data_IF_200291168665
#
_entry.id   IF_200291168665
#
_cell.length_a   1.000
_cell.length_b   1.000
_cell.length_c   1.000
_cell.angle_alpha   90.00
_cell.angle_beta   90.00
_cell.angle_gamma   90.00
#
_symmetry.space_group_name_H-M   'P 1'
#
loop_
_entity.id
_entity.type
_entity.pdbx_description
1 polymer ?
#
# COMPACT_ATOMS: atom_id res chain seq x y z
N UNK A 1 -8.28 -0.76 -6.44
CA UNK A 1 -7.15 -0.55 -6.93
C UNK A 1 -6.10 -1.57 -7.73
N UNK A 2 -4.57 -1.54 -7.84
CA UNK A 2 -4.03 -2.72 -8.31
C UNK A 2 -4.34 -3.53 -7.49
N UNK A 3 -3.72 -3.77 -6.46
CA UNK A 3 -3.05 -5.09 -5.02
C UNK A 3 -4.86 -5.06 -4.73
N UNK A 4 -5.56 -4.09 -4.66
CA UNK A 4 -7.36 -4.69 -4.35
C UNK A 4 -7.75 -5.53 -5.29
N UNK A 5 -7.22 -5.95 -6.69
CA UNK A 5 -7.76 -7.12 -7.85
C UNK A 5 -7.08 -8.24 -6.99
N UNK A 6 -5.98 -8.61 -6.31
CA UNK A 6 -5.01 -8.99 -5.82
C UNK A 6 -5.64 -9.48 -4.50
N UNK A 7 -6.91 -9.12 -4.02
CA UNK A 7 -7.62 -9.24 -2.65
C UNK A 7 -6.65 -8.54 -1.56
N UNK A 8 -5.70 -7.66 -1.33
CA UNK A 8 -5.21 -7.10 -0.64
C UNK A 8 -5.91 -5.82 -0.53
N UNK A 9 -6.36 -5.77 0.68
CA UNK A 9 -6.72 -4.38 1.12
C UNK A 9 -6.04 -3.01 2.22
N UNK A 10 -5.28 -2.13 1.39
CA UNK A 10 -4.65 -1.17 2.05
C UNK A 10 -5.59 0.12 2.06
N UNK A 11 -4.71 1.14 2.65
CA UNK A 11 -5.76 2.51 2.92
C UNK A 11 -4.68 3.91 1.84
N UNK A 12 -4.93 4.61 0.90
CA UNK A 12 -4.51 5.36 0.79
C UNK A 12 -4.77 7.12 1.02
N UNK A 13 -3.86 8.11 1.03
CA UNK A 13 -3.75 9.42 1.44
C UNK A 13 -3.24 9.77 2.59
N UNK A 14 -3.56 10.98 3.39
CA UNK A 14 -2.98 11.78 4.24
C UNK A 14 -3.25 10.81 6.12
N UNK A 15 -4.40 9.88 5.72
CA UNK A 15 -4.27 9.38 6.99
C UNK A 15 -4.81 9.97 8.24
N UNK A 16 -5.35 11.15 7.74
CA UNK A 16 -5.78 12.36 8.86
C UNK A 16 -4.65 13.17 9.38
N UNK A 17 -3.22 12.46 8.87
CA UNK A 17 -2.21 13.22 10.05
C UNK A 17 -1.75 13.76 8.15
N UNK A 18 -2.73 14.99 7.65
CA UNK A 18 -1.95 16.16 6.93
C UNK A 18 -0.06 16.52 7.10
N UNK A 19 -0.37 17.21 8.56
CA UNK A 19 0.78 18.07 8.88
C UNK A 19 2.28 17.28 8.82
N UNK A 20 2.04 15.81 8.96
CA UNK A 20 3.18 14.97 9.36
C UNK A 20 3.67 14.64 7.46
N UNK A 21 2.91 14.21 6.74
CA UNK A 21 2.84 13.95 5.29
C UNK A 21 3.19 15.21 4.68
N UNK A 22 3.14 16.54 5.12
CA UNK A 22 3.97 17.38 4.25
C UNK A 22 5.14 17.77 5.11
N UNK A 23 5.38 17.62 6.11
CA UNK A 23 6.67 17.54 6.38
C UNK A 23 7.46 16.48 5.83
N UNK A 24 7.23 15.50 5.55
CA UNK A 24 8.17 13.79 4.41
C UNK A 24 7.85 14.60 3.11
N UNK A 25 7.31 15.61 2.52
CA UNK A 25 7.58 16.63 1.46
C UNK A 25 6.41 15.36 0.91
N UNK A 26 5.60 14.71 1.05
CA UNK A 26 4.94 13.84 0.27
C UNK A 26 3.14 14.07 -0.17
N UNK A 27 2.32 14.14 -1.18
CA UNK A 27 0.76 14.48 -0.95
C UNK A 27 -0.10 13.21 -0.30
N UNK A 28 0.87 12.21 -0.55
CA UNK A 28 0.10 11.18 0.63
C UNK A 28 0.90 9.68 0.62
N UNK A 29 0.32 8.31 1.33
CA UNK A 29 1.01 7.31 1.22
C UNK A 29 -0.10 6.42 1.55
N UNK A 30 0.36 4.88 1.02
CA UNK A 30 0.08 3.86 1.47
C UNK A 30 0.38 3.57 2.29
N UNK A 31 -0.67 2.76 2.98
CA UNK A 31 -0.62 2.45 5.00
C UNK A 31 -1.18 0.43 4.74
N UNK A 32 -0.32 -0.44 4.91
CA UNK A 32 -0.87 -1.61 5.26
C UNK A 32 -0.47 -1.36 6.83
N UNK A 33 -1.99 -1.74 7.64
CA UNK A 33 -1.51 -1.93 8.87
C UNK A 33 -1.99 -3.21 9.15
N UNK A 34 -1.17 -3.97 10.42
CA UNK A 34 -1.36 -5.72 10.76
C UNK A 34 -2.44 -5.16 12.62
N UNK A 35 -2.83 -6.21 12.58
CA UNK A 35 -2.95 -6.72 13.93
C UNK A 35 -3.39 -8.26 14.67
N UNK A 36 -4.08 -8.26 15.23
CA UNK A 36 -3.49 -9.90 16.07
C UNK A 36 -3.45 -11.17 15.19
N UNK A 37 -4.64 -10.87 14.39
CA UNK A 37 -5.35 -12.18 13.04
C UNK A 37 -4.58 -12.24 12.19
N UNK A 38 -3.47 -11.12 11.78
CA UNK A 38 -2.69 -11.12 11.04
C UNK A 38 -1.80 -12.43 11.06
N UNK A 39 -1.10 -13.05 9.48
CA UNK A 39 -0.07 -14.03 9.47
C UNK A 39 1.01 -13.57 8.88
N UNK A 40 2.07 -14.05 8.48
CA UNK A 40 3.34 -13.74 8.09
C UNK A 40 2.56 -13.90 6.43
N UNK A 41 1.73 -14.96 6.00
CA UNK A 41 1.16 -15.11 4.74
C UNK A 41 0.23 -14.12 3.85
N UNK A 42 -0.07 -13.19 4.95
CA UNK A 42 -1.03 -12.19 4.33
C UNK A 42 0.42 -11.15 4.19
N UNK A 43 1.49 -10.75 4.91
CA UNK A 43 2.70 -10.05 4.47
C UNK A 43 3.00 -10.53 3.23
N UNK A 44 3.41 -11.88 2.88
CA UNK A 44 3.82 -12.39 1.49
C UNK A 44 2.29 -12.08 0.12
N UNK A 45 1.68 -12.12 0.68
CA UNK A 45 0.46 -11.72 -0.18
C UNK A 45 0.18 -10.23 -0.73
N UNK A 46 0.70 -9.53 0.23
CA UNK A 46 0.62 -8.08 0.50
C UNK A 46 2.06 -7.73 -0.49
N UNK A 47 3.25 -8.23 -0.82
CA UNK A 47 4.85 -8.33 -0.99
C UNK A 47 4.21 -8.77 -2.36
N UNK A 48 3.82 -9.63 -3.12
CA UNK A 48 3.60 -9.96 -4.45
C UNK A 48 2.30 -9.41 -4.91
N UNK A 49 1.70 -8.96 -4.46
CA UNK A 49 0.34 -7.62 -4.92
C UNK A 49 1.61 -6.39 -5.66
N UNK A 50 2.32 -5.73 -4.38
CA UNK A 50 3.21 -4.94 -4.84
C UNK A 50 4.19 -4.86 -5.75
N UNK A 51 4.53 -6.07 -5.72
CA UNK A 51 5.43 -6.13 -7.18
C UNK A 51 4.82 -6.07 -8.25
N UNK A 52 3.36 -6.89 -8.22
CA UNK A 52 2.78 -7.17 -9.49
C UNK A 52 2.21 -5.75 -9.83
N UNK A 53 1.87 -5.21 -8.92
CA UNK A 53 1.05 -3.55 -9.47
C UNK A 53 2.82 -2.45 -9.81
N UNK A 54 4.13 -2.89 -9.54
CA UNK A 54 5.03 -1.96 -10.01
C UNK A 54 5.56 -2.53 -11.26
N UNK A 55 5.36 -3.60 -11.70
CA UNK A 55 5.63 -4.28 -12.92
C UNK A 55 4.32 -3.66 -13.80
N UNK A 56 3.61 -3.36 -13.59
CA UNK A 56 2.05 -2.83 -14.80
C UNK A 56 2.63 -0.66 -14.49
N UNK A 57 3.32 -0.45 -13.59
CA UNK A 57 3.62 1.14 -14.07
C UNK A 57 4.44 1.07 -14.20
N UNK A 58 5.60 0.51 -14.40
CA UNK A 58 7.10 -0.01 -14.94
C UNK A 58 6.87 0.41 -16.49
N UNK A 59 5.55 -0.46 -17.10
CA UNK A 59 5.33 -0.95 -18.54
C UNK A 59 4.34 1.21 -19.37
N UNK A 60 4.00 1.74 -18.28
CA UNK A 60 3.20 3.14 -18.21
C UNK A 60 3.92 4.01 -18.44
N UNK A 61 5.46 3.84 -17.73
CA UNK A 61 6.06 4.85 -17.42
C UNK A 61 7.73 5.04 -18.40
#
# INVERSE_FOLDING_TARGET
>A
TLIGREGICARAGHHCCQPLIKKFGRQGTTRASFYLYNTKADVDALVSALKKAREVFKEVL
#
